data_IF_985070532333
#
_entry.id   IF_985070532333
#
_cell.length_a   1.000
_cell.length_b   1.000
_cell.length_c   1.000
_cell.angle_alpha   90.00
_cell.angle_beta   90.00
_cell.angle_gamma   90.00
#
_symmetry.space_group_name_H-M   'P 1'
#
loop_
_entity.id
_entity.type
_entity.pdbx_description
1 polymer ?
#
# COMPACT_ATOMS: atom_id res chain seq x y z
N UNK A 1 13.02 -6.11 -3.64
CA UNK A 1 11.27 -6.51 -3.49
C UNK A 1 10.61 -7.88 -3.11
N UNK A 2 9.58 -8.19 -1.96
CA UNK A 2 9.46 -8.94 -1.81
C UNK A 2 8.73 -10.14 -2.46
N UNK A 3 9.34 -11.66 -3.16
CA UNK A 3 8.76 -12.44 -3.70
C UNK A 3 7.53 -13.28 -2.70
N UNK A 4 6.74 -13.82 -2.72
CA UNK A 4 5.81 -14.88 -2.69
C UNK A 4 5.93 -15.25 -1.38
N UNK A 5 4.78 -15.28 -0.30
CA UNK A 5 5.33 -15.52 1.13
C UNK A 5 5.74 -14.31 1.89
N UNK A 6 6.30 -12.96 1.70
CA UNK A 6 6.72 -11.85 2.02
C UNK A 6 5.57 -11.43 2.46
N UNK A 7 4.48 -11.33 2.83
CA UNK A 7 3.44 -10.90 3.81
C UNK A 7 2.31 -11.81 3.17
N UNK A 8 1.72 -11.75 4.46
CA UNK A 8 0.60 -12.63 5.03
C UNK A 8 -0.67 -11.88 5.80
N UNK A 9 -1.74 -12.33 5.65
CA UNK A 9 -2.96 -11.88 6.93
C UNK A 9 -2.40 -12.00 8.24
N UNK A 10 -2.44 -10.82 8.50
CA UNK A 10 -2.00 -10.67 10.13
C UNK A 10 -0.98 -9.65 10.37
N UNK A 11 -0.22 -9.70 9.14
CA UNK A 11 0.93 -9.04 9.22
C UNK A 11 1.05 -7.37 9.88
N UNK A 12 1.86 -6.86 10.83
CA UNK A 12 1.73 -5.17 10.84
C UNK A 12 2.87 -4.93 9.48
N UNK A 13 2.43 -3.91 8.55
CA UNK A 13 3.28 -3.68 7.83
C UNK A 13 3.44 -1.96 7.76
N UNK A 14 4.05 -1.41 7.19
CA UNK A 14 4.59 0.26 6.98
C UNK A 14 4.35 0.18 5.66
N UNK A 15 3.61 1.69 5.95
CA UNK A 15 2.79 2.63 4.61
C UNK A 15 3.67 3.74 4.42
N UNK A 16 3.85 4.52 3.73
CA UNK A 16 4.83 5.57 3.38
C UNK A 16 4.08 6.72 2.57
N UNK A 17 4.52 8.33 2.63
CA UNK A 17 3.89 9.06 1.77
C UNK A 17 3.38 10.51 1.74
N UNK A 18 2.98 11.23 1.26
CA UNK A 18 3.26 12.75 1.54
C UNK A 18 1.39 12.92 1.61
N UNK A 19 0.43 12.15 1.36
CA UNK A 19 -0.92 11.98 1.56
C UNK A 19 -1.35 12.95 2.21
N UNK A 20 -3.08 12.91 1.89
CA UNK A 20 -4.44 13.91 3.33
C UNK A 20 -3.87 13.66 4.64
N UNK A 21 -3.78 14.61 5.66
CA UNK A 21 -2.92 14.41 7.05
C UNK A 21 -5.15 14.10 7.45
N UNK A 22 -6.00 15.04 7.08
CA UNK A 22 -7.02 15.37 7.29
C UNK A 22 -8.28 14.12 7.07
N UNK A 23 -9.01 14.21 7.77
CA UNK A 23 -10.19 13.69 7.74
C UNK A 23 -11.73 14.55 7.62
N UNK A 24 -11.61 15.83 7.88
CA UNK A 24 -12.51 16.52 8.07
C UNK A 24 -12.82 18.07 7.02
N UNK A 25 -11.96 17.80 6.00
CA UNK A 25 -12.01 18.65 4.57
C UNK A 25 -11.22 18.13 3.59
N UNK A 26 -10.91 18.83 2.69
CA UNK A 26 -10.72 18.11 1.09
C UNK A 26 -9.24 17.95 1.26
N UNK A 27 -8.54 16.85 0.98
CA UNK A 27 -7.75 16.14 1.09
C UNK A 27 -6.46 17.40 0.49
N UNK A 28 -6.58 17.97 -0.74
CA UNK A 28 -5.76 19.51 -1.38
C UNK A 28 -5.50 20.14 -0.42
N UNK A 29 -6.36 20.10 0.83
CA UNK A 29 -5.60 21.23 1.79
C UNK A 29 -5.32 20.84 3.05
N UNK A 30 -3.90 20.24 3.09
CA UNK A 30 -3.63 19.34 4.11
C UNK A 30 -2.97 18.41 3.73
N UNK A 31 -2.36 18.27 2.70
CA UNK A 31 -1.38 17.42 2.13
C UNK A 31 0.17 17.47 3.13
N UNK A 32 0.79 16.67 3.59
CA UNK A 32 1.90 16.73 4.53
C UNK A 32 3.44 16.85 3.61
N UNK A 33 4.02 18.23 4.28
CA UNK A 33 5.04 18.83 3.90
C UNK A 33 6.36 17.99 4.48
N UNK A 34 6.31 16.86 4.75
CA UNK A 34 7.32 16.35 5.07
C UNK A 34 6.82 14.41 5.30
N UNK A 35 7.57 13.82 5.01
CA UNK A 35 7.11 11.82 4.80
C UNK A 35 6.41 11.61 6.32
N UNK A 36 5.56 10.88 5.98
CA UNK A 36 4.83 10.25 7.01
C UNK A 36 4.92 9.09 7.28
N UNK A 37 4.58 8.24 8.23
CA UNK A 37 4.49 6.56 7.78
C UNK A 37 3.67 5.90 8.73
N UNK A 38 2.96 5.13 8.81
CA UNK A 38 2.00 4.81 9.36
C UNK A 38 2.06 3.13 9.81
N UNK A 39 1.57 2.32 10.70
CA UNK A 39 1.47 0.86 10.68
C UNK A 39 0.33 0.41 10.40
N UNK A 40 0.19 -0.36 9.37
CA UNK A 40 -1.62 -1.02 8.97
C UNK A 40 -1.41 -2.58 9.72
N UNK A 41 -2.70 -2.91 9.52
CA UNK A 41 -2.74 -4.56 9.38
C UNK A 41 -3.28 -4.87 8.29
N UNK A 42 -2.29 -6.21 7.62
CA UNK A 42 -3.13 -6.61 6.58
C UNK A 42 -4.21 -7.69 6.82
N UNK A 43 -5.03 -7.79 5.96
CA UNK A 43 -6.05 -8.40 6.27
C UNK A 43 -6.44 -9.74 5.18
N UNK A 44 -5.57 -9.15 3.86
CA UNK A 44 -5.29 -10.23 2.52
C UNK A 44 -4.89 -9.48 1.97
N UNK A 45 -4.22 -11.44 1.40
CA UNK A 45 -2.82 -11.02 -0.18
C UNK A 45 -3.43 -12.03 -1.09
N UNK A 46 -3.62 -11.28 -2.22
CA UNK A 46 -4.74 -11.46 -3.23
C UNK A 46 -6.14 -12.01 -2.92
N UNK A 47 -6.70 -13.49 -3.43
CA UNK A 47 -7.87 -14.12 -2.90
C UNK A 47 -9.24 -12.66 -2.82
N UNK A 48 -9.15 -12.43 -3.56
CA UNK A 48 -10.31 -11.35 -4.08
C UNK A 48 -10.05 -10.12 -3.57
N UNK A 49 -8.79 -9.83 -2.98
CA UNK A 49 -8.39 -8.14 -2.47
C UNK A 49 -8.20 -8.15 -4.02
N UNK A 50 -7.84 -6.55 -4.51
CA UNK A 50 -8.18 -5.87 -5.74
C UNK A 50 -7.20 -4.76 -5.62
N UNK A 51 -6.55 -4.17 -6.49
CA UNK A 51 -6.18 -3.00 -6.87
C UNK A 51 -7.42 -2.08 -7.61
N UNK A 52 -7.49 -0.97 -7.79
CA UNK A 52 -7.95 -0.20 -9.21
C UNK A 52 -8.34 -0.82 -10.03
N UNK A 53 -7.23 -1.55 -10.79
CA UNK A 53 -7.47 -2.49 -11.85
C UNK A 53 -7.59 -3.72 -12.13
N UNK A 54 -7.75 -4.13 -10.74
CA UNK A 54 -8.41 -5.60 -11.24
C UNK A 54 -7.10 -6.71 -10.88
N UNK A 55 -5.60 -6.10 -10.22
CA UNK A 55 -5.11 -6.83 -10.33
C UNK A 55 -4.75 -6.95 -8.59
N UNK A 56 -3.66 -8.45 -8.54
CA UNK A 56 -3.97 -9.00 -7.39
C UNK A 56 -3.31 -8.06 -6.50
N UNK A 57 -3.46 -7.61 -4.98
CA UNK A 57 -3.50 -6.40 -4.36
C UNK A 57 -3.35 -7.64 -2.79
N UNK A 58 -2.23 -6.51 -1.80
CA UNK A 58 -2.49 -6.85 -0.28
C UNK A 58 -3.13 -5.77 0.37
N UNK A 59 -4.23 -6.30 0.59
CA UNK A 59 -5.50 -5.40 1.48
C UNK A 59 -5.00 -5.40 2.82
N UNK A 60 -5.17 -4.28 3.33
CA UNK A 60 -4.76 -3.76 5.12
C UNK A 60 -5.85 -3.16 5.84
N UNK A 61 -6.25 -3.15 6.87
CA UNK A 61 -6.79 -2.54 7.55
C UNK A 61 -6.21 -1.09 8.46
N UNK A 62 -6.64 -0.05 8.85
CA UNK A 62 -5.99 1.01 9.37
C UNK A 62 -5.34 0.57 11.18
N UNK A 63 -4.17 0.78 10.90
CA UNK A 63 -3.49 0.40 12.26
C UNK A 63 -3.90 1.76 13.13
N UNK A 64 -2.31 2.75 13.12
CA UNK A 64 -2.45 3.98 13.68
C UNK A 64 -2.77 5.28 12.95
N UNK A 65 -2.23 4.54 11.44
CA UNK A 65 -2.68 5.24 10.19
C UNK A 65 -3.38 4.72 9.09
N UNK A 66 -3.50 5.48 8.26
CA UNK A 66 -3.99 4.77 6.82
C UNK A 66 -3.83 5.68 5.60
N UNK A 67 -3.07 5.23 4.17
CA UNK A 67 -2.77 6.45 3.24
C UNK A 67 -4.52 6.87 2.86
N UNK A 68 -4.25 8.29 2.15
CA UNK A 68 -4.82 9.35 1.63
C UNK A 68 -4.30 9.48 0.11
N UNK A 69 -5.40 10.52 -0.79
CA UNK A 69 -5.11 11.24 -1.54
C UNK A 69 -3.34 11.81 -1.45
N UNK A 70 -3.30 11.45 -2.64
CA UNK A 70 -1.52 12.48 -2.39
C UNK A 70 -0.28 10.74 -2.30
N UNK A 71 -0.88 9.64 -1.51
CA UNK A 71 -0.02 8.17 -1.42
C UNK A 71 -0.12 7.58 -2.50
N UNK A 72 -0.59 7.61 -3.59
CA UNK A 72 -0.59 6.65 -4.28
C UNK A 72 0.60 6.26 -5.53
N UNK A 73 0.77 5.25 -5.73
CA UNK A 73 2.34 4.68 -6.01
C UNK A 73 3.62 4.68 -4.94
N UNK A 74 2.79 4.86 -3.27
CA UNK A 74 3.87 4.83 -2.80
C UNK A 74 4.14 3.52 -2.23
N UNK A 75 5.45 3.31 -1.39
CA UNK A 75 5.69 1.62 -0.80
C UNK A 75 4.51 1.12 0.39
N UNK A 76 4.45 0.04 0.29
CA UNK A 76 4.07 -1.07 1.56
C UNK A 76 5.52 -1.78 1.86
N UNK A 77 6.26 -1.71 3.20
CA UNK A 77 6.69 -2.59 3.51
C UNK A 77 6.21 -3.32 4.84
N UNK A 78 6.56 -5.42 4.59
CA UNK A 78 6.83 -5.89 5.57
C UNK A 78 8.16 -5.76 5.69
N UNK A 79 8.59 -5.62 7.01
CA UNK A 79 9.94 -5.43 7.66
C UNK A 79 10.97 -4.31 6.73
N UNK A 80 12.02 -4.84 6.14
CA UNK A 80 12.86 -4.13 4.93
C UNK A 80 12.37 -4.67 3.54
N UNK A 81 11.13 -5.32 3.25
CA UNK A 81 10.97 -5.94 1.89
C UNK A 81 10.04 -4.94 1.55
N UNK A 82 9.78 -4.40 0.40
CA UNK A 82 8.51 -3.78 0.05
C UNK A 82 7.54 -4.70 -0.86
N UNK A 83 6.41 -4.54 -0.70
CA UNK A 83 5.43 -5.97 -0.59
C UNK A 83 4.20 -5.55 -1.30
N UNK A 84 4.27 -4.36 -1.62
CA UNK A 84 2.74 -3.35 -2.28
C UNK A 84 3.13 -2.17 -2.77
N UNK A 85 2.56 -1.85 -3.57
CA UNK A 85 2.25 -0.34 -4.46
C UNK A 85 0.62 0.42 -4.03
N UNK A 86 0.94 1.69 -3.37
CA UNK A 86 -0.36 2.25 -3.04
C UNK A 86 -1.42 2.06 -4.21
N UNK A 87 -2.19 1.78 -3.93
CA UNK A 87 -3.73 1.87 -5.19
C UNK A 87 -4.76 2.47 -5.24
N UNK A 88 -5.94 1.94 -4.00
CA UNK A 88 -6.61 2.72 -3.32
C UNK A 88 -6.89 3.17 -1.41
N UNK A 89 -7.70 3.55 -1.16
CA UNK A 89 -8.11 3.58 0.43
C UNK A 89 -9.08 4.47 0.31
N UNK A 90 -9.91 3.75 1.31
CA UNK A 90 -11.60 4.78 1.88
C UNK A 90 -11.19 6.01 2.70
N UNK A 91 -9.49 6.05 3.03
CA UNK A 91 -9.12 7.05 3.69
C UNK A 91 -9.48 6.98 5.46
N UNK A 92 -10.20 5.74 5.79
CA UNK A 92 -10.79 5.50 6.80
C UNK A 92 -10.90 4.64 7.63
N UNK A 93 -10.75 3.19 6.85
CA UNK A 93 -10.88 1.80 7.41
C UNK A 93 -9.76 0.85 6.84
N UNK A 94 -9.90 0.86 5.44
CA UNK A 94 -9.31 0.12 4.40
C UNK A 94 -8.50 0.61 2.91
N UNK A 95 -7.17 -0.23 2.99
CA UNK A 95 -6.56 0.42 2.02
C UNK A 95 -6.07 -0.86 1.23
N UNK A 96 -5.96 -0.80 -0.41
CA UNK A 96 -5.13 -1.96 -1.18
C UNK A 96 -4.20 -1.04 -1.85
N UNK A 97 -3.15 -2.49 -1.70
CA UNK A 97 -1.90 -2.03 -2.41
C UNK A 97 -1.77 -3.04 -3.32
N UNK A 98 -1.23 -2.74 -4.56
CA UNK A 98 -0.89 -3.74 -5.76
C UNK A 98 0.28 -4.86 -5.06
N UNK A 99 -0.46 -6.15 -5.10
CA UNK A 99 0.89 -6.84 -4.81
C UNK A 99 2.24 -7.08 -5.66
N UNK A 100 3.15 -6.73 -4.95
CA UNK A 100 4.68 -6.80 -6.05
C UNK A 100 4.68 -8.42 -6.15
N UNK A 101 4.85 -9.13 -5.77
CA UNK A 101 5.31 -10.40 -5.85
C UNK A 101 5.01 -11.23 -7.46
N UNK A 102 3.81 -10.86 -7.56
CA UNK A 102 3.47 -12.09 -9.31
C UNK A 102 3.90 -11.24 -10.27
N UNK A 103 4.45 -9.74 -10.17
CA UNK A 103 4.74 -9.18 -11.51
C UNK A 103 6.52 -8.92 -11.02
N UNK A 104 7.22 -9.76 -10.19
CA UNK A 104 8.73 -9.62 -9.91
C UNK A 104 9.19 -9.96 -11.61
N UNK A 105 8.31 -11.23 -12.19
CA UNK A 105 9.16 -11.88 -13.78
C UNK A 105 9.07 -10.65 -14.75
N UNK A 106 8.18 -10.02 -14.76
CA UNK A 106 7.68 -8.66 -15.75
C UNK A 106 8.76 -7.59 -15.22
N UNK A 107 8.93 -7.42 -13.73
CA UNK A 107 9.32 -5.99 -13.38
C UNK A 107 11.36 -6.22 -14.14
N UNK A 108 11.63 -7.32 -13.81
CA UNK A 108 13.27 -7.82 -13.65
C UNK A 108 13.44 -8.14 -15.13
N UNK A 109 12.46 -8.62 -16.71
CA UNK A 109 12.14 -8.82 -17.92
C UNK A 109 12.50 -7.37 -18.37
N UNK A 110 11.49 -6.06 -17.63
CA UNK A 110 11.77 -4.79 -18.35
C UNK A 110 13.58 -4.04 -17.95
N UNK A 111 13.43 -4.34 -16.88
CA UNK A 111 15.25 -4.10 -16.54
C UNK A 111 16.61 -4.86 -16.88
N UNK A 112 16.03 -5.70 -17.20
CA UNK A 112 17.38 -6.66 -17.26
C UNK A 112 17.69 -6.63 -19.07
N UNK A 113 16.83 -5.82 -19.80
CA UNK A 113 16.88 -6.04 -20.97
C UNK A 113 16.79 -7.17 -22.06
#
# INVERSE_FOLDING_TARGET
LGGPGSVHPGDTVRVYGWGATCTDRPEIECQSQLLKVADVTVTRVGNGCTDYRGGEAVCARRGDGIPAGGDSGGPMFAGNVQVGVASTSDRQTATSYTHVAPYLGWINQVISG
#
